data_IF_994876697458
#
_entry.id   IF_994876697458
#
_cell.length_a   1.000
_cell.length_b   1.000
_cell.length_c   1.000
_cell.angle_alpha   90.00
_cell.angle_beta   90.00
_cell.angle_gamma   90.00
#
_symmetry.space_group_name_H-M   'P 1'
#
loop_
_entity.id
_entity.type
_entity.pdbx_description
1 polymer ?
#
# COMPACT_ATOMS: atom_id res chain seq x y z
N UNK A 1 13.28 12.83 10.65
CA UNK A 1 12.77 11.93 9.74
C UNK A 1 11.32 11.82 10.20
N UNK A 2 10.53 11.65 9.12
CA UNK A 2 8.95 11.27 9.06
C UNK A 2 8.39 10.63 8.48
N UNK A 3 8.07 9.40 9.08
CA UNK A 3 7.49 7.93 8.73
C UNK A 3 5.93 8.39 7.86
N UNK A 4 5.99 8.55 6.65
CA UNK A 4 4.26 8.40 6.29
C UNK A 4 3.38 7.23 5.91
N UNK A 5 2.66 6.68 6.30
CA UNK A 5 1.66 5.93 5.52
C UNK A 5 0.77 6.34 4.47
N UNK A 6 1.05 6.08 3.28
CA UNK A 6 0.17 6.01 2.21
C UNK A 6 -0.98 5.15 1.99
N UNK A 7 -2.16 5.12 2.02
CA UNK A 7 -2.94 4.67 1.90
C UNK A 7 -4.12 5.08 1.21
N UNK A 8 -4.92 4.13 0.58
CA UNK A 8 -6.68 4.23 0.19
C UNK A 8 -7.10 2.81 -0.45
N UNK A 9 -8.54 3.19 -0.95
CA UNK A 9 -9.19 2.44 -2.00
C UNK A 9 -8.34 1.83 -3.14
N UNK A 10 -9.64 0.32 -3.01
CA UNK A 10 -9.19 0.23 -4.50
C UNK A 10 -9.95 0.98 -5.55
N UNK A 11 -8.80 1.57 -6.64
CA UNK A 11 -9.44 2.40 -7.67
C UNK A 11 -9.36 3.77 -7.22
N UNK A 12 -8.23 3.92 -6.23
CA UNK A 12 -8.51 5.56 -5.73
C UNK A 12 -7.47 6.59 -6.71
N UNK A 13 -6.61 5.42 -6.87
CA UNK A 13 -5.54 6.60 -7.75
C UNK A 13 -3.99 7.08 -7.14
N UNK A 14 -4.33 6.27 -5.80
CA UNK A 14 -3.37 5.99 -4.75
C UNK A 14 -1.53 5.75 -5.79
N UNK A 15 -2.02 5.15 -6.55
CA UNK A 15 -0.13 5.00 -7.34
C UNK A 15 0.04 6.49 -7.90
N UNK A 16 -0.88 6.73 -8.55
CA UNK A 16 -0.58 8.86 -9.09
C UNK A 16 -0.14 9.60 -7.94
N UNK A 17 -0.87 9.27 -7.00
CA UNK A 17 -0.27 10.27 -5.58
C UNK A 17 1.04 9.61 -5.53
N UNK A 18 1.57 8.46 -5.11
CA UNK A 18 2.83 7.99 -4.84
C UNK A 18 3.69 8.40 -5.89
N UNK A 19 3.54 8.47 -6.86
CA UNK A 19 4.36 8.80 -7.86
C UNK A 19 4.89 10.34 -8.04
N UNK A 20 3.79 11.22 -7.58
CA UNK A 20 4.09 12.56 -7.88
C UNK A 20 4.75 12.57 -6.29
N UNK A 21 4.48 12.06 -5.25
CA UNK A 21 5.77 12.34 -3.56
C UNK A 21 6.74 11.92 -4.17
N UNK A 22 7.07 11.14 -5.05
CA UNK A 22 8.72 10.29 -5.30
C UNK A 22 9.20 11.37 -6.38
N UNK A 23 8.76 12.18 -7.31
CA UNK A 23 8.87 13.10 -7.55
C UNK A 23 9.36 14.52 -6.85
N UNK A 24 8.74 14.41 -5.60
CA UNK A 24 9.44 15.48 -4.45
C UNK A 24 10.60 15.34 -4.09
N UNK A 25 10.61 13.64 -4.52
CA UNK A 25 11.96 13.48 -3.57
C UNK A 25 12.17 12.83 -2.51
N UNK A 26 10.51 12.44 -2.32
CA UNK A 26 10.18 11.25 -1.16
C UNK A 26 10.50 10.09 -1.06
N UNK A 27 11.29 8.88 -0.53
CA UNK A 27 11.75 7.84 -0.31
C UNK A 27 10.28 6.91 -0.25
N UNK A 28 10.42 5.54 -0.69
CA UNK A 28 9.40 4.91 -0.88
C UNK A 28 9.42 3.48 -0.21
N UNK A 29 8.98 2.95 0.79
CA UNK A 29 8.46 1.30 0.78
C UNK A 29 7.18 0.78 0.00
N UNK A 30 7.15 -0.08 -1.01
CA UNK A 30 5.79 -0.22 -1.06
C UNK A 30 5.58 -2.13 -0.62
N UNK A 31 4.45 -1.78 0.39
CA UNK A 31 3.83 -3.13 1.03
C UNK A 31 3.87 -4.64 -0.11
N UNK A 32 2.94 -4.01 -1.24
CA UNK A 32 2.41 -5.10 -2.31
C UNK A 32 4.15 -5.62 -3.11
N UNK A 33 5.12 -4.69 -3.53
CA UNK A 33 6.27 -5.33 -3.29
C UNK A 33 7.05 -5.96 -2.91
N UNK A 34 6.71 -5.79 -1.34
CA UNK A 34 7.67 -6.46 -0.19
C UNK A 34 6.77 -8.30 -0.48
N UNK A 35 5.45 -8.09 -0.76
CA UNK A 35 4.60 -9.27 -0.71
C UNK A 35 4.92 -10.35 -1.62
N UNK A 36 5.27 -9.53 -2.96
CA UNK A 36 6.36 -9.72 -4.31
C UNK A 36 7.29 -10.78 -4.16
N UNK A 37 8.48 -9.80 -3.38
CA UNK A 37 9.85 -10.69 -3.06
C UNK A 37 9.49 -11.59 -1.81
N UNK A 38 9.24 -11.42 -1.36
CA UNK A 38 8.71 -12.45 0.25
C UNK A 38 8.07 -14.06 -0.63
N UNK A 39 7.24 -13.48 -1.76
CA UNK A 39 6.80 -14.80 -2.42
C UNK A 39 7.05 -15.38 -3.82
N UNK A 40 8.79 -14.90 -3.88
CA UNK A 40 9.58 -15.45 -5.54
C UNK A 40 9.99 -16.92 -5.07
N UNK A 41 9.90 -17.26 -6.28
CA UNK A 41 10.50 -19.03 -6.27
C UNK A 41 11.89 -18.65 -5.45
N UNK A 42 11.37 -20.32 -4.53
CA UNK A 42 12.95 -20.67 -3.65
C UNK A 42 12.77 -20.20 -2.47
N UNK A 43 12.09 -19.45 -1.86
CA UNK A 43 11.80 -18.73 -0.66
C UNK A 43 11.07 -19.38 0.61
N UNK A 44 11.10 -19.45 1.74
CA UNK A 44 10.92 -20.24 2.68
C UNK A 44 8.68 -20.01 2.59
N UNK A 45 8.83 -18.66 2.70
CA UNK A 45 7.13 -18.32 2.44
C UNK A 45 6.45 -18.84 1.17
N UNK A 46 7.01 -18.83 0.49
CA UNK A 46 6.74 -19.47 -0.87
C UNK A 46 6.01 -21.39 -0.14
N UNK A 47 7.19 -21.84 0.13
CA UNK A 47 7.28 -23.30 0.36
C UNK A 47 5.99 -23.16 1.48
N UNK A 48 5.63 -22.24 2.71
CA UNK A 48 4.98 -22.56 3.52
C UNK A 48 3.11 -22.32 3.04
N UNK A 49 3.28 -21.14 1.88
CA UNK A 49 1.66 -21.19 1.26
C UNK A 49 1.90 -22.82 0.23
N UNK A 50 2.72 -23.30 0.03
CA UNK A 50 2.24 -24.29 -0.89
C UNK A 50 1.71 -25.06 0.09
N UNK A 51 2.44 -24.95 1.70
CA UNK A 51 1.73 -26.74 2.26
C UNK A 51 0.55 -26.11 2.94
N UNK A 52 0.22 -25.20 2.49
CA UNK A 52 -1.06 -24.69 3.69
C UNK A 52 -1.99 -24.41 2.03
N UNK A 53 -1.67 -24.52 1.31
CA UNK A 53 -2.40 -23.94 0.05
C UNK A 53 -2.97 -25.34 -1.19
N UNK A 54 -1.91 -26.20 -0.71
CA UNK A 54 -1.57 -27.02 -2.19
C UNK A 54 -0.79 -26.82 -3.11
N UNK A 55 -0.21 -27.18 -3.72
CA UNK A 55 0.61 -27.35 -5.43
C UNK A 55 -0.04 -26.18 -6.71
N UNK A 56 -1.25 -26.43 -6.55
CA UNK A 56 -2.34 -25.72 -7.09
C UNK A 56 -1.94 -24.18 -7.50
N UNK A 57 -1.31 -23.73 -6.41
CA UNK A 57 -1.54 -22.42 -6.32
C UNK A 57 0.15 -21.76 -7.32
N UNK A 58 0.94 -22.76 -7.65
CA UNK A 58 1.72 -22.54 -8.52
C UNK A 58 1.02 -22.66 -9.97
N UNK A 59 2.06 -22.15 -10.46
CA UNK A 59 2.21 -22.28 -11.79
C UNK A 59 3.18 -22.98 -12.71
N UNK A 60 3.26 -23.47 -13.94
CA UNK A 60 4.13 -24.50 -14.50
C UNK A 60 5.69 -24.29 -14.01
N UNK A 61 5.88 -22.97 -13.87
CA UNK A 61 7.49 -22.86 -13.57
C UNK A 61 7.36 -22.55 -12.29
N UNK A 62 7.04 -22.95 -11.17
CA UNK A 62 7.04 -23.37 -9.86
C UNK A 62 6.75 -21.89 -9.24
N UNK A 63 6.19 -20.64 -10.22
CA UNK A 63 6.04 -19.91 -9.51
C UNK A 63 4.92 -19.16 -8.66
N UNK A 64 4.33 -18.26 -8.14
CA UNK A 64 3.10 -18.23 -7.30
C UNK A 64 2.16 -17.61 -8.04
N UNK A 65 0.75 -18.80 -8.49
CA UNK A 65 -0.03 -18.12 -9.37
C UNK A 65 -1.01 -17.64 -8.50
N UNK A 66 -0.47 -16.37 -8.96
CA UNK A 66 -1.38 -15.19 -7.61
C UNK A 66 -3.09 -14.71 -8.17
N UNK A 67 -3.07 -15.50 -9.57
CA UNK A 67 -4.74 -15.44 -9.44
C UNK A 67 -4.80 -16.39 -9.34
N UNK A 68 -4.96 -17.56 -9.35
CA UNK A 68 -5.43 -18.67 -8.53
C UNK A 68 -5.32 -18.96 -7.03
N UNK A 69 -4.41 -18.19 -6.18
CA UNK A 69 -4.49 -17.77 -5.10
C UNK A 69 -5.53 -17.09 -4.60
N UNK A 70 -6.07 -15.93 -5.36
CA UNK A 70 -6.73 -15.35 -4.96
C UNK A 70 -7.51 -15.42 -5.29
N UNK A 71 -8.70 -16.41 -5.88
CA UNK A 71 -9.66 -17.37 -6.38
C UNK A 71 -10.14 -17.61 -4.91
N UNK A 72 -8.59 -18.35 -4.65
CA UNK A 72 -8.94 -19.51 -3.33
C UNK A 72 -9.49 -18.74 -2.34
N UNK A 73 -8.88 -17.32 -1.84
CA UNK A 73 -9.24 -16.70 -0.37
C UNK A 73 -10.11 -15.95 -0.91
N UNK A 74 -10.38 -15.18 -1.96
CA UNK A 74 -12.13 -14.31 -1.63
C UNK A 74 -12.88 -15.40 -1.63
N UNK A 75 -13.33 -16.80 -2.04
CA UNK A 75 -14.07 -17.44 -1.90
C UNK A 75 -14.52 -18.14 -0.23
N UNK A 76 -12.84 -18.03 0.26
CA UNK A 76 -13.00 -18.83 2.20
C UNK A 76 -12.03 -17.68 2.69
N UNK A 77 -13.24 -17.14 3.78
CA UNK A 77 -12.90 -15.98 4.68
C UNK A 77 -11.29 -16.92 5.60
N UNK A 78 -11.77 -17.97 5.74
CA UNK A 78 -10.54 -18.91 7.21
C UNK A 78 -9.43 -19.10 5.55
N UNK A 79 -9.09 -19.51 5.29
CA UNK A 79 -8.15 -19.40 3.68
C UNK A 79 -7.35 -18.24 4.01
N UNK A 80 -8.34 -17.24 3.49
CA UNK A 80 -7.73 -15.97 3.92
C UNK A 80 -6.84 -15.57 5.01
N UNK A 81 -7.69 -15.27 6.16
CA UNK A 81 -6.75 -15.57 7.39
C UNK A 81 -5.70 -16.34 7.61
N UNK A 82 -5.87 -17.66 7.30
CA UNK A 82 -4.34 -18.58 7.13
C UNK A 82 -3.43 -17.95 6.36
N UNK A 83 -3.58 -17.36 4.52
CA UNK A 83 -3.01 -16.71 3.75
C UNK A 83 -1.97 -15.61 4.50
N UNK A 84 -3.05 -14.45 5.33
CA UNK A 84 -3.07 -13.43 6.29
C UNK A 84 -1.44 -13.59 7.17
N UNK A 85 -1.73 -14.97 8.40
CA UNK A 85 -0.84 -15.43 9.29
C UNK A 85 0.08 -15.74 8.58
N UNK A 86 0.58 -16.18 7.66
CA UNK A 86 1.72 -16.38 7.14
C UNK A 86 2.39 -15.50 6.36
N UNK A 87 2.01 -14.62 5.79
CA UNK A 87 2.20 -13.31 4.95
C UNK A 87 2.54 -11.92 5.96
N UNK A 88 1.77 -11.16 6.71
CA UNK A 88 1.71 -10.52 7.37
C UNK A 88 3.16 -9.85 8.40
N UNK A 89 3.38 -11.39 9.44
CA UNK A 89 4.35 -10.87 10.20
C UNK A 89 5.59 -10.96 9.35
N UNK A 90 5.75 -11.79 8.36
CA UNK A 90 6.79 -11.29 7.22
C UNK A 90 7.01 -9.87 6.67
N UNK A 91 5.79 -9.48 6.11
CA UNK A 91 5.67 -7.94 5.26
C UNK A 91 6.30 -7.01 6.41
N UNK A 92 5.34 -7.11 7.99
CA UNK A 92 5.86 -6.02 9.04
C UNK A 92 7.26 -5.96 9.08
N UNK A 93 7.63 -7.27 9.52
CA UNK A 93 9.19 -7.05 10.24
C UNK A 93 10.12 -6.62 8.89
N UNK A 94 9.73 -7.02 7.31
CA UNK A 94 10.10 -6.52 6.23
C UNK A 94 10.30 -4.74 5.96
N UNK A 95 8.97 -4.42 6.42
CA UNK A 95 8.86 -2.93 6.49
C UNK A 95 9.35 -1.95 8.02
N UNK A 96 9.81 -2.55 8.93
CA UNK A 96 10.63 -2.25 9.99
C UNK A 96 11.72 -2.21 9.67
N UNK A 97 12.06 -3.26 9.14
CA UNK A 97 13.76 -3.13 8.89
C UNK A 97 14.00 -2.03 7.71
N UNK A 98 13.06 -2.04 7.00
CA UNK A 98 13.45 -1.17 5.77
C UNK A 98 13.35 0.38 6.33
N UNK A 99 12.62 0.73 7.80
CA UNK A 99 12.20 1.97 8.02
C UNK A 99 13.50 2.20 8.82
N UNK A 100 14.44 1.33 9.29
CA UNK A 100 15.48 1.49 10.23
C UNK A 100 16.44 1.55 9.59
N UNK A 101 16.12 0.49 8.35
CA UNK A 101 17.77 1.70 7.42
C UNK A 101 17.70 2.86 7.20
N UNK A 102 16.76 3.49 6.40
CA UNK A 102 16.26 4.47 6.13
C UNK A 102 16.94 5.68 7.48
N UNK A 103 16.35 5.64 8.28
CA UNK A 103 16.49 6.09 9.67
C UNK A 103 18.43 6.20 10.03
N UNK A 104 18.78 5.00 9.82
CA UNK A 104 20.02 5.28 9.55
C UNK A 104 20.70 5.96 8.55
N UNK A 105 20.78 5.95 7.51
CA UNK A 105 20.64 6.83 6.62
C UNK A 105 20.60 8.03 6.68
N UNK A 106 19.34 8.56 7.16
CA UNK A 106 19.63 10.16 7.61
C UNK A 106 20.64 10.80 8.71
N UNK A 107 20.72 9.39 9.67
CA UNK A 107 21.95 9.70 10.86
C UNK A 107 22.91 10.06 9.92
N UNK A 108 23.66 9.26 9.24
CA UNK A 108 24.88 9.26 8.84
C UNK A 108 25.23 10.35 8.08
N UNK A 109 23.74 11.20 7.31
CA UNK A 109 24.28 12.23 6.09
C UNK A 109 24.18 13.29 7.00
N UNK A 110 25.10 14.38 7.40
CA UNK A 110 25.00 15.58 7.93
C UNK A 110 23.89 16.74 7.96
N UNK A 111 23.43 16.49 6.43
CA UNK A 111 22.08 17.70 6.11
C UNK A 111 21.59 16.94 5.71
N UNK A 112 21.19 15.37 6.47
CA UNK A 112 19.69 14.81 5.80
C UNK A 112 20.41 14.27 4.03
N UNK A 113 19.25 13.64 3.19
CA UNK A 113 19.90 13.27 1.98
C UNK A 113 18.97 13.80 0.87
N UNK A 114 20.32 14.97 0.24
CA UNK A 114 19.91 15.56 -0.54
C UNK A 114 19.26 17.16 0.26
N UNK A 115 19.34 17.70 1.17
CA UNK A 115 18.85 18.46 1.88
C UNK A 115 17.88 18.59 2.60
N UNK A 116 17.28 18.52 2.82
CA UNK A 116 15.52 18.46 4.10
C UNK A 116 14.26 17.98 3.20
N UNK A 117 14.61 17.77 1.53
CA UNK A 117 13.80 16.65 1.11
C UNK A 117 13.83 15.46 0.89
N UNK A 118 15.20 14.90 1.62
CA UNK A 118 14.97 13.68 1.28
C UNK A 118 14.54 12.67 2.72
N UNK A 119 14.08 13.95 3.61
CA UNK A 119 13.89 13.31 4.99
C UNK A 119 12.14 12.71 5.29
N UNK A 120 11.17 12.58 4.23
CA UNK A 120 10.23 11.95 4.12
C UNK A 120 10.66 10.62 3.75
N UNK A 121 9.72 9.24 4.84
CA UNK A 121 9.70 8.07 4.29
C UNK A 121 8.19 7.59 3.57
N UNK A 122 7.48 7.55 2.17
CA UNK A 122 6.44 7.12 2.27
C UNK A 122 6.15 5.69 2.44
N UNK A 123 5.34 5.12 3.49
CA UNK A 123 5.22 3.24 3.28
C UNK A 123 3.47 3.40 2.39
N UNK A 124 3.94 2.57 1.22
CA UNK A 124 2.30 2.45 0.87
C UNK A 124 2.06 1.49 1.23
N UNK A 125 0.85 1.27 2.09
CA UNK A 125 -0.11 0.03 2.69
C UNK A 125 -1.54 0.50 2.38
N UNK A 126 -1.78 -0.36 0.93
CA UNK A 126 -3.78 -0.48 0.84
C UNK A 126 -4.03 -0.76 2.27
N UNK A 127 -4.01 -1.60 2.88
CA UNK A 127 -5.07 -1.90 3.74
C UNK A 127 -4.63 -1.60 4.99
N UNK A 128 -3.57 -0.78 5.37
CA UNK A 128 -3.52 0.19 6.32
C UNK A 128 -4.22 -0.17 7.86
N UNK A 129 -5.22 0.27 7.79
CA UNK A 129 -6.34 0.29 8.72
C UNK A 129 -6.53 -1.02 8.77
N UNK A 130 -6.78 -2.09 7.56
CA UNK A 130 -7.61 -3.39 7.86
C UNK A 130 -6.71 -4.31 8.34
N UNK A 131 -5.81 -3.90 8.54
CA UNK A 131 -4.03 -4.61 9.01
C UNK A 131 -3.86 -3.95 10.14
N UNK A 132 -4.04 -3.01 10.81
CA UNK A 132 -4.24 -2.20 11.83
C UNK A 132 -2.57 -2.04 11.90
N UNK A 133 -2.41 -1.19 11.08
CA UNK A 133 -0.70 -0.89 11.12
C UNK A 133 -0.12 0.20 10.95
N UNK A 134 -1.42 1.21 11.54
CA UNK A 134 -1.12 2.83 11.80
C UNK A 134 -0.17 2.90 12.78
N UNK A 135 0.28 2.14 13.89
CA UNK A 135 1.68 2.02 14.56
C UNK A 135 2.67 2.39 13.92
N UNK A 136 3.04 1.84 12.50
CA UNK A 136 4.22 2.14 12.06
C UNK A 136 5.03 3.49 11.41
N UNK A 137 3.56 4.26 11.56
CA UNK A 137 4.10 5.50 10.87
C UNK A 137 3.32 6.83 11.55
N UNK A 138 4.13 7.83 11.57
CA UNK A 138 4.05 8.82 12.34
C UNK A 138 2.31 9.76 11.62
N UNK A 139 2.28 9.82 10.21
CA UNK A 139 1.24 10.25 9.76
C UNK A 139 0.85 9.64 8.61
N UNK A 140 -0.95 9.74 8.90
CA UNK A 140 -1.41 8.57 7.51
C UNK A 140 -1.85 10.02 6.42
N UNK A 141 -1.46 9.35 5.39
CA UNK A 141 -2.29 10.16 4.19
C UNK A 141 -3.35 9.31 3.11
N UNK A 142 -4.73 9.81 3.70
CA UNK A 142 -5.37 8.73 2.68
C UNK A 142 -5.98 9.30 1.21
N UNK A 143 -5.68 8.45 0.38
CA UNK A 143 -6.24 8.98 -1.24
C UNK A 143 -7.56 8.53 -1.00
N UNK A 144 -8.71 9.68 -1.40
CA UNK A 144 -9.87 9.27 -1.56
C UNK A 144 -10.82 9.87 -2.55
N UNK A 145 -11.78 8.63 -2.79
CA UNK A 145 -12.80 8.97 -3.89
C UNK A 145 -14.14 8.61 -3.69
N UNK A 146 -14.86 9.01 -4.05
CA UNK A 146 -16.08 8.47 -3.64
C UNK A 146 -16.45 7.27 -4.28
N UNK A 147 -17.41 6.44 -3.83
CA UNK A 147 -17.71 4.97 -4.47
C UNK A 147 -17.85 4.37 -5.39
N UNK A 148 -18.75 5.67 -6.02
CA UNK A 148 -19.39 5.60 -7.54
C UNK A 148 -17.90 5.83 -8.47
N UNK A 149 -17.22 6.31 -8.14
CA UNK A 149 -15.76 6.72 -8.90
C UNK A 149 -15.30 5.22 -8.95
N UNK A 150 -15.04 4.75 -7.97
CA UNK A 150 -14.21 3.51 -7.76
C UNK A 150 -14.82 2.63 -8.63
N UNK A 151 -16.17 2.28 -8.08
CA UNK A 151 -17.20 1.49 -9.18
C UNK A 151 -16.64 1.76 -10.58
N UNK A 152 -17.11 3.46 -11.17
CA UNK A 152 -17.09 3.60 -12.59
C UNK A 152 -15.08 3.13 -13.18
N UNK A 153 -14.53 3.39 -12.27
CA UNK A 153 -12.99 2.68 -12.73
C UNK A 153 -12.87 1.31 -12.69
N UNK A 154 -13.21 0.62 -11.78
CA UNK A 154 -12.87 -0.87 -11.68
C UNK A 154 -13.75 -1.59 -12.53
N UNK A 155 -15.05 -1.40 -13.04
CA UNK A 155 -15.51 -1.68 -14.52
C UNK A 155 -14.65 -1.09 -15.97
N UNK A 156 -14.41 0.21 -15.64
CA UNK A 156 -13.61 0.22 -17.02
C UNK A 156 -11.92 -0.24 -17.30
N UNK A 157 -11.29 -0.01 -16.42
CA UNK A 157 -9.52 -0.33 -16.07
C UNK A 157 -9.62 -1.91 -15.91
N UNK A 158 -10.97 -2.47 -15.38
CA UNK A 158 -10.68 -3.80 -15.09
C UNK A 158 -11.72 -4.48 -15.98
N UNK A 159 -12.29 -4.18 -16.17
CA UNK A 159 -13.88 -4.75 -17.17
C UNK A 159 -14.13 -5.50 -16.17
N UNK A 160 -14.82 -5.31 -14.95
CA UNK A 160 -15.70 -5.82 -14.21
C UNK A 160 -17.09 -5.65 -14.06
N UNK A 161 -17.62 -6.44 -13.78
CA UNK A 161 -19.37 -6.28 -13.56
C UNK A 161 -19.38 -5.24 -12.76
N UNK A 162 -20.42 -4.96 -12.51
CA UNK A 162 -21.21 -4.04 -11.48
C UNK A 162 -21.10 -4.99 -9.78
N UNK A 163 -21.66 -6.21 -9.66
CA UNK A 163 -21.77 -6.85 -8.65
C UNK A 163 -19.85 -7.34 -8.21
N UNK A 164 -19.22 -7.42 -9.39
CA UNK A 164 -18.07 -7.80 -8.90
C UNK A 164 -17.09 -6.50 -8.86
N UNK A 165 -17.50 -5.78 -9.34
CA UNK A 165 -17.09 -4.12 -8.72
C UNK A 165 -17.30 -3.99 -6.94
N UNK A 166 -18.72 -3.57 -6.68
CA UNK A 166 -18.84 -3.71 -5.49
C UNK A 166 -18.85 -4.80 -4.46
N UNK A 167 -18.46 -5.90 -4.48
CA UNK A 167 -17.67 -6.75 -4.01
C UNK A 167 -16.01 -6.89 -3.52
N UNK A 168 -15.72 -6.45 -4.48
CA UNK A 168 -14.00 -5.86 -4.16
C UNK A 168 -14.06 -4.70 -3.14
N UNK A 169 -15.00 -3.79 -3.42
CA UNK A 169 -15.02 -2.74 -2.39
C UNK A 169 -15.47 -3.03 -1.05
N UNK A 170 -16.66 -3.19 -0.81
CA UNK A 170 -16.71 -4.06 0.48
C UNK A 170 -15.90 -5.04 1.08
N UNK A 171 -15.03 -5.40 0.49
CA UNK A 171 -14.25 -6.75 0.92
C UNK A 171 -12.82 -5.42 1.60
N UNK A 172 -12.99 -4.36 1.65
CA UNK A 172 -12.18 -2.90 2.34
C UNK A 172 -13.09 -2.12 3.36
N UNK A 173 -12.73 -1.41 4.49
CA UNK A 173 -12.93 -0.74 5.25
C UNK A 173 -13.60 0.48 4.41
N UNK A 174 -14.68 0.81 4.26
CA UNK A 174 -15.23 1.98 3.58
C UNK A 174 -14.39 3.27 3.98
N UNK A 175 -13.80 3.88 2.67
CA UNK A 175 -12.86 4.63 2.61
C UNK A 175 -13.67 6.30 3.41
N UNK A 176 -14.55 6.50 3.66
CA UNK A 176 -15.56 7.32 4.57
C UNK A 176 -15.43 7.19 5.81
N UNK A 177 -14.99 6.23 6.29
CA UNK A 177 -15.11 5.69 7.47
C UNK A 177 -13.49 5.76 7.58
N UNK A 178 -12.37 5.67 6.78
CA UNK A 178 -11.11 5.55 7.01
C UNK A 178 -10.56 7.41 7.32
N UNK A 179 -11.77 8.36 6.74
CA UNK A 179 -11.14 10.08 6.47
C UNK A 179 -10.76 10.15 8.22
N UNK A 180 -11.84 9.54 9.17
CA UNK A 180 -11.74 9.97 10.26
C UNK A 180 -9.89 9.95 11.28
N UNK A 181 -9.46 8.68 10.66
CA UNK A 181 -8.53 7.90 10.95
C UNK A 181 -7.13 8.75 10.20
N UNK A 182 -7.18 10.03 9.07
CA UNK A 182 -6.11 10.30 8.61
C UNK A 182 -5.69 11.20 8.69
N UNK A 183 -4.91 12.04 9.06
CA UNK A 183 -4.00 13.18 8.97
C UNK A 183 -3.90 14.07 7.91
N UNK A 184 -4.37 13.62 6.66
CA UNK A 184 -3.81 14.25 5.58
C UNK A 184 -5.03 13.54 4.40
N UNK A 185 -6.04 13.92 3.56
CA UNK A 185 -6.94 13.64 2.50
C UNK A 185 -6.84 14.19 1.40
N UNK A 186 -6.48 13.08 0.19
CA UNK A 186 -5.83 13.76 -1.43
C UNK A 186 -7.01 13.11 -1.97
N UNK A 187 -7.71 14.36 -2.62
CA UNK A 187 -9.18 13.96 -3.72
C UNK A 187 -8.32 13.08 -5.03
N UNK A 188 -8.45 11.85 -4.93
CA UNK A 188 -8.14 11.45 -5.85
C UNK A 188 -9.20 11.46 -7.57
N UNK A 189 -9.71 12.01 -7.38
CA UNK A 189 -10.92 12.26 -8.90
C UNK A 189 -10.68 13.94 -9.04
N UNK A 190 -9.17 14.33 -8.68
CA UNK A 190 -9.17 15.62 -9.51
C UNK A 190 -8.28 15.48 -10.88
N UNK A 191 -8.08 16.25 -11.76
CA UNK A 191 -7.38 16.60 -12.59
C UNK A 191 -5.87 16.42 -12.28
N UNK A 192 -5.02 16.00 -13.47
CA UNK A 192 -3.83 15.90 -12.76
C UNK A 192 -3.14 17.27 -12.24
N UNK A 193 -3.26 18.81 -12.58
CA UNK A 193 -2.85 19.40 -12.62
C UNK A 193 -3.80 19.57 -10.92
N UNK A 194 -4.75 19.64 -10.54
CA UNK A 194 -5.22 19.59 -9.39
C UNK A 194 -4.52 18.43 -8.56
N UNK A 195 -4.59 17.46 -8.81
CA UNK A 195 -3.87 16.32 -8.16
C UNK A 195 -2.61 16.70 -7.38
N UNK A 196 -1.73 17.41 -8.03
CA UNK A 196 -0.37 17.55 -8.28
C UNK A 196 -0.21 18.86 -7.35
N UNK A 197 -1.24 19.92 -7.60
CA UNK A 197 -1.37 20.78 -6.90
C UNK A 197 -1.53 20.73 -4.71
N UNK A 198 -2.78 19.73 -4.97
CA UNK A 198 -2.89 18.98 -3.35
C UNK A 198 -1.77 18.28 -3.05
N UNK A 199 -1.04 17.14 -4.12
CA UNK A 199 0.08 16.33 -3.35
C UNK A 199 1.42 17.10 -2.76
N UNK A 200 1.39 18.49 -3.81
CA UNK A 200 2.48 19.48 -2.99
C UNK A 200 2.59 20.46 -1.52
N UNK A 201 1.22 20.75 -1.49
CA UNK A 201 0.25 21.18 -0.59
C UNK A 201 0.80 20.26 0.95
N UNK A 202 0.30 19.18 0.60
CA UNK A 202 0.65 18.14 1.68
C UNK A 202 2.04 17.46 2.13
N UNK A 203 2.62 17.60 0.65
CA UNK A 203 4.10 17.67 0.91
C UNK A 203 5.28 18.35 1.64
N UNK A 204 4.45 19.95 1.42
CA UNK A 204 4.99 21.36 1.73
C UNK A 204 4.69 20.88 3.47
N UNK A 205 3.82 20.81 4.10
CA UNK A 205 2.90 20.22 5.34
C UNK A 205 4.13 19.64 6.07
N UNK A 206 4.35 18.00 5.46
CA UNK A 206 4.92 17.44 5.77
C UNK A 206 6.57 17.40 5.92
N UNK A 207 7.06 18.51 5.26
CA UNK A 207 8.19 18.78 4.69
C UNK A 207 8.40 19.70 6.31
N UNK A 208 7.31 20.03 6.53
CA UNK A 208 8.19 21.17 7.92
C UNK A 208 7.87 20.66 9.10
N UNK A 209 7.03 19.34 9.15
CA UNK A 209 7.01 18.13 10.75
C UNK A 209 8.61 17.29 10.40
N UNK A 210 9.64 17.47 9.66
CA UNK A 210 10.68 17.05 9.68
C UNK A 210 12.26 18.14 9.99
N UNK A 211 12.01 19.31 11.00
CA UNK A 211 12.43 19.89 11.31
C UNK A 211 12.66 19.59 12.43
#
# INVERSE_FOLDING_TARGET
MLVVGLTGGISSGKSTVLRIFKNFGCRTIDADEIAHQLTRSGTKILREIVRKFGKEVLDKNGTLNRKRLAEIIFKDRQKRKSLNAIMHPKIIAEIKRRIKEFQKLVRRTKWGISGRKGNILLVDIPLLFEAKLEYLVDKIVLVYVPQKVQIERLRRDNNLTLEEAKTRIEAQIPLYKKKRYADYIINGNLDSAGLRKQVESVYQELRGLCL
#
